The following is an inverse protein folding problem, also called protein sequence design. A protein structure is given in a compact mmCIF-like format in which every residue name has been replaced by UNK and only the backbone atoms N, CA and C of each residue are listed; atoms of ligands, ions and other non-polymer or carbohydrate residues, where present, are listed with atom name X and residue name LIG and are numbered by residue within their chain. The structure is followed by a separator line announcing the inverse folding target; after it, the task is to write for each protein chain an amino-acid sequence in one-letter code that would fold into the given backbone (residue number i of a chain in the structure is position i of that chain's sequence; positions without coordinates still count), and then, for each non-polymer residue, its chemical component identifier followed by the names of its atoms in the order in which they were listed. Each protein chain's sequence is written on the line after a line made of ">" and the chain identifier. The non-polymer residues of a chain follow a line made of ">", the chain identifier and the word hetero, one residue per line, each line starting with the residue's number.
data_IF_081966795032
#
_entry.id   IF_081966795032
#
_cell.length_a   1.000
_cell.length_b   1.000
_cell.length_c   1.000
_cell.angle_alpha   90.00
_cell.angle_beta   90.00
_cell.angle_gamma   90.00
#
_symmetry.space_group_name_H-M   'P 1'
#
loop_
_entity.id
_entity.type
_entity.pdbx_description
1 polymer ?
#
# COMPACT_ATOMS: atom_id res chain seq x y z
N UNK A 1 44.01 27.14 -13.56
CA UNK A 1 43.10 26.68 -12.23
C UNK A 1 43.88 25.21 -11.85
N UNK A 2 43.55 24.32 -12.57
CA UNK A 2 44.16 23.03 -11.80
C UNK A 2 45.91 22.74 -11.52
N UNK A 3 46.79 24.02 -11.94
CA UNK A 3 47.95 23.73 -11.75
C UNK A 3 48.24 24.73 -9.92
N UNK A 4 47.15 25.12 -9.69
CA UNK A 4 46.94 26.48 -8.32
C UNK A 4 46.61 25.37 -7.54
N UNK A 5 45.46 24.47 -7.55
CA UNK A 5 45.14 23.56 -6.87
C UNK A 5 46.18 22.40 -6.67
N UNK A 6 46.84 21.98 -7.09
CA UNK A 6 47.94 21.00 -7.23
C UNK A 6 49.25 21.44 -6.55
N UNK A 7 49.88 22.82 -6.80
CA UNK A 7 50.71 23.52 -5.79
C UNK A 7 50.27 23.50 -4.35
N UNK A 8 48.91 23.88 -4.18
CA UNK A 8 48.55 23.61 -2.55
C UNK A 8 48.35 22.82 -1.87
N UNK A 9 48.03 21.54 -2.72
CA UNK A 9 47.74 20.11 -2.76
C UNK A 9 49.54 19.65 -1.75
N UNK A 10 50.44 20.40 -2.62
CA UNK A 10 51.14 19.67 -2.41
C UNK A 10 52.07 20.13 -1.31
N UNK A 11 51.36 21.29 -0.64
CA UNK A 11 52.13 22.05 0.67
C UNK A 11 51.75 21.54 2.19
N UNK A 12 50.22 20.46 1.52
CA UNK A 12 49.96 20.16 3.03
C UNK A 12 50.35 18.78 3.99
N UNK A 13 50.52 18.20 4.98
CA UNK A 13 51.12 18.03 5.50
C UNK A 13 50.43 15.97 5.23
N UNK A 14 50.91 14.91 5.24
CA UNK A 14 50.54 13.72 4.60
C UNK A 14 49.19 13.26 5.54
N UNK A 15 49.56 13.73 6.77
CA UNK A 15 48.42 13.47 7.82
C UNK A 15 47.31 13.83 7.63
N UNK A 16 47.51 15.27 7.03
CA UNK A 16 46.52 15.74 6.57
C UNK A 16 45.39 15.22 5.44
N UNK A 17 46.39 14.89 4.44
CA UNK A 17 46.16 14.65 3.43
C UNK A 17 45.23 13.63 3.48
N UNK A 18 45.56 12.58 3.95
CA UNK A 18 44.66 11.33 4.93
C UNK A 18 43.45 11.43 5.20
N UNK A 19 43.43 12.20 5.65
CA UNK A 19 42.71 12.69 6.96
C UNK A 19 41.13 12.76 5.72
N UNK A 20 41.73 14.68 5.14
CA UNK A 20 40.99 14.90 4.23
C UNK A 20 40.39 13.55 3.07
N UNK A 21 40.91 12.45 2.67
CA UNK A 21 40.60 11.58 2.02
C UNK A 21 39.62 10.82 2.62
N UNK A 22 40.14 10.19 4.10
CA UNK A 22 38.98 9.77 4.79
C UNK A 22 37.39 9.94 5.04
N UNK A 23 37.49 11.67 5.31
CA UNK A 23 36.32 12.18 5.26
C UNK A 23 35.71 12.52 4.10
N UNK A 24 36.24 12.02 2.75
CA UNK A 24 35.79 12.71 1.12
C UNK A 24 34.65 10.44 1.38
N UNK A 25 35.66 9.78 1.63
CA UNK A 25 35.05 8.42 1.42
C UNK A 25 34.09 7.84 2.53
N UNK A 26 34.06 8.36 3.64
CA UNK A 26 32.81 8.28 4.48
C UNK A 26 31.59 9.34 3.87
N UNK A 27 31.81 10.68 3.55
CA UNK A 27 30.60 10.88 3.07
C UNK A 27 30.30 10.42 2.12
N UNK A 28 30.57 9.85 0.95
CA UNK A 28 30.18 9.13 -0.11
C UNK A 28 29.73 7.79 0.12
N UNK A 29 30.06 7.26 1.02
CA UNK A 29 29.42 6.16 1.56
C UNK A 29 28.14 6.27 2.12
N UNK A 30 28.04 7.16 3.28
CA UNK A 30 27.06 7.66 4.30
C UNK A 30 26.16 8.53 2.92
N UNK A 31 25.76 8.99 1.80
CA UNK A 31 25.18 9.44 0.69
C UNK A 31 24.61 8.45 -0.34
N UNK A 32 25.19 7.22 -0.50
CA UNK A 32 24.91 6.06 -0.94
C UNK A 32 24.04 5.25 0.03
N UNK A 33 24.53 5.12 1.14
CA UNK A 33 23.40 4.55 2.04
C UNK A 33 22.52 5.69 2.41
N UNK A 34 22.43 7.03 2.57
CA UNK A 34 21.29 7.45 2.77
C UNK A 34 20.35 7.50 1.29
N UNK A 35 20.71 7.39 -0.01
CA UNK A 35 20.01 7.63 -1.14
C UNK A 35 19.45 5.97 -1.57
N UNK A 36 20.28 4.80 -0.69
CA UNK A 36 19.75 3.00 -0.63
C UNK A 36 18.11 3.35 -0.12
N UNK A 37 18.56 4.24 1.68
CA UNK A 37 16.89 4.25 2.41
C UNK A 37 15.86 4.76 1.95
N UNK A 38 16.19 6.31 1.31
CA UNK A 38 15.37 6.61 0.94
C UNK A 38 14.43 5.94 -0.13
N UNK A 39 14.99 5.66 -1.29
CA UNK A 39 14.38 4.58 -2.31
C UNK A 39 13.62 3.24 -1.74
N UNK A 40 14.13 2.51 -0.67
CA UNK A 40 13.52 1.51 -0.37
C UNK A 40 12.71 1.41 0.29
N UNK A 41 12.55 2.83 1.46
CA UNK A 41 10.90 3.77 2.12
C UNK A 41 9.89 3.76 1.04
N UNK A 42 10.40 4.78 -0.07
CA UNK A 42 9.66 5.03 -0.94
C UNK A 42 8.76 3.77 -1.66
N UNK A 43 9.60 2.28 -2.03
CA UNK A 43 9.09 1.64 -2.70
C UNK A 43 8.00 0.98 -1.52
N UNK A 44 8.60 0.63 -0.52
CA UNK A 44 8.07 0.01 0.75
C UNK A 44 6.89 0.94 1.08
N UNK A 45 6.39 2.26 1.19
CA UNK A 45 5.14 2.67 1.31
C UNK A 45 3.95 2.73 0.23
N UNK A 46 4.47 2.69 -1.28
CA UNK A 46 3.80 2.28 -2.58
C UNK A 46 3.25 1.19 -2.16
N UNK A 47 3.88 -0.10 -1.98
CA UNK A 47 3.49 -1.13 -1.87
C UNK A 47 2.56 -1.93 -0.88
N UNK A 48 2.79 -1.24 0.71
CA UNK A 48 1.62 -1.02 1.98
C UNK A 48 0.27 -0.37 1.41
N UNK A 49 0.68 0.80 0.79
CA UNK A 49 -1.01 1.54 0.41
C UNK A 49 -1.59 0.69 -0.96
N UNK A 50 -1.15 -0.37 -1.37
CA UNK A 50 -1.46 -1.47 -2.43
C UNK A 50 -1.91 -2.87 -1.58
N UNK A 51 -1.36 -2.52 -0.98
CA UNK A 51 -1.69 -3.86 0.12
C UNK A 51 -2.86 -3.72 1.07
N UNK A 52 -2.47 -2.59 2.03
CA UNK A 52 -3.90 -1.98 2.67
C UNK A 52 -5.17 -2.25 2.36
N UNK A 53 -5.14 -1.11 1.09
CA UNK A 53 -6.53 -0.94 -0.15
C UNK A 53 -7.18 -2.37 -0.59
N UNK A 54 -6.05 -3.63 -0.91
CA UNK A 54 -6.70 -4.43 -1.28
C UNK A 54 -7.34 -5.56 0.22
N UNK A 55 -6.82 -5.56 1.19
CA UNK A 55 -7.32 -5.60 3.02
C UNK A 55 -8.51 -5.26 2.92
N UNK A 56 -8.64 -3.68 2.60
CA UNK A 56 -9.81 -3.39 3.07
C UNK A 56 -11.05 -3.92 2.31
N UNK A 57 -10.85 -3.76 0.88
CA UNK A 57 -11.45 -4.75 0.01
C UNK A 57 -12.01 -6.34 0.48
N UNK A 58 -11.08 -6.75 0.59
CA UNK A 58 -11.18 -8.04 1.06
C UNK A 58 -12.28 -8.47 2.21
N UNK A 59 -11.78 -7.32 3.52
CA UNK A 59 -12.76 -7.63 4.88
C UNK A 59 -14.15 -7.07 4.46
N UNK A 60 -14.35 -6.36 3.84
CA UNK A 60 -15.60 -5.92 3.07
C UNK A 60 -16.57 -7.01 2.80
N UNK A 61 -15.90 -7.78 1.32
CA UNK A 61 -16.21 -8.85 0.63
C UNK A 61 -17.03 -10.31 1.50
N UNK A 62 -15.49 -10.03 2.48
CA UNK A 62 -15.69 -11.91 3.53
C UNK A 62 -16.83 -11.67 4.72
N UNK A 63 -16.79 -10.25 4.85
CA UNK A 63 -17.75 -9.69 6.13
C UNK A 63 -19.54 -9.66 5.81
N UNK A 64 -19.45 -9.24 4.42
CA UNK A 64 -20.73 -9.40 3.59
C UNK A 64 -21.18 -11.07 3.48
N UNK A 65 -19.93 -11.40 3.36
CA UNK A 65 -20.73 -13.06 2.86
C UNK A 65 -20.81 -13.38 4.44
N UNK A 66 -20.40 -13.27 5.69
CA UNK A 66 -20.38 -13.71 6.78
C UNK A 66 -21.84 -13.29 7.34
N UNK A 67 -21.83 -11.86 6.90
CA UNK A 67 -23.38 -11.49 7.28
C UNK A 67 -24.73 -12.19 6.70
N UNK A 68 -24.70 -12.55 5.71
CA UNK A 68 -25.69 -13.11 4.45
C UNK A 68 -25.74 -14.11 4.91
N UNK A 69 -24.72 -14.97 5.55
CA UNK A 69 -24.33 -16.80 6.51
C UNK A 69 -25.27 -16.87 7.31
N UNK A 70 -24.87 -16.05 8.19
CA UNK A 70 -25.90 -15.73 9.64
C UNK A 70 -26.67 -15.28 9.71
N UNK A 71 -27.75 -14.50 8.68
CA UNK A 71 -29.03 -14.03 8.43
C UNK A 71 -30.08 -15.31 8.14
N UNK A 72 -29.38 -15.70 6.87
CA UNK A 72 -30.09 -17.19 6.47
C UNK A 72 -30.13 -18.07 7.65
N UNK A 73 -29.89 -18.06 8.89
CA UNK A 73 -29.48 -19.30 9.66
C UNK A 73 -30.65 -18.48 10.59
N UNK A 74 -30.21 -17.64 10.74
CA UNK A 74 -31.38 -17.05 11.95
C UNK A 74 -32.56 -16.34 11.77
N UNK A 75 -32.90 -16.08 10.27
CA UNK A 75 -34.20 -16.60 9.90
C UNK A 75 -34.95 -17.72 9.82
N UNK A 76 -33.93 -18.87 9.74
CA UNK A 76 -34.39 -20.49 9.31
C UNK A 76 -34.58 -21.04 11.05
N UNK A 77 -33.71 -20.49 12.02
CA UNK A 77 -33.59 -20.83 13.11
C UNK A 77 -33.37 -19.51 14.18
N UNK A 78 -34.67 -19.09 14.32
CA UNK A 78 -34.85 -18.07 15.26
C UNK A 78 -34.26 -17.90 16.70
N UNK A 79 -32.96 -18.53 17.20
CA UNK A 79 -32.60 -19.21 18.55
C UNK A 79 -31.54 -18.00 18.58
N UNK A 80 -31.41 -17.90 19.84
CA UNK A 80 -30.68 -16.72 20.80
C UNK A 80 -29.09 -16.59 19.97
N UNK A 81 -28.48 -17.86 19.93
CA UNK A 81 -27.43 -18.17 19.43
C UNK A 81 -27.55 -17.77 17.86
N UNK A 82 -27.73 -17.77 17.19
CA UNK A 82 -28.06 -17.32 16.10
C UNK A 82 -28.13 -16.14 15.98
N UNK A 83 -28.72 -15.20 16.88
CA UNK A 83 -29.05 -13.73 16.89
C UNK A 83 -28.21 -13.37 17.02
N UNK A 84 -27.13 -13.84 17.93
CA UNK A 84 -25.96 -13.05 18.50
C UNK A 84 -25.02 -13.13 17.47
N UNK A 85 -24.86 -14.20 16.69
CA UNK A 85 -24.12 -14.44 15.21
C UNK A 85 -24.39 -13.32 14.43
N UNK A 86 -25.49 -13.67 14.34
CA UNK A 86 -26.15 -12.79 13.34
C UNK A 86 -25.82 -11.16 13.71
N UNK A 87 -25.91 -10.49 14.73
CA UNK A 87 -25.64 -9.37 15.44
C UNK A 87 -24.01 -9.22 15.13
N UNK A 88 -23.13 -9.88 15.62
CA UNK A 88 -21.56 -9.86 15.20
C UNK A 88 -21.41 -9.34 13.80
N UNK A 89 -22.18 -10.30 12.96
CA UNK A 89 -21.59 -10.14 11.87
C UNK A 89 -22.46 -8.87 10.65
N UNK A 90 -23.08 -8.61 11.69
CA UNK A 90 -23.87 -7.35 10.97
C UNK A 90 -22.50 -6.06 11.35
N UNK A 91 -21.92 -5.82 12.48
CA UNK A 91 -21.31 -4.98 13.26
C UNK A 91 -20.10 -4.79 12.59
N UNK A 92 -19.29 -6.33 12.19
CA UNK A 92 -18.22 -6.83 11.80
C UNK A 92 -17.79 -5.74 9.84
N UNK A 93 -19.61 -6.34 8.93
CA UNK A 93 -19.53 -5.34 7.66
C UNK A 93 -19.60 -3.75 7.96
N UNK A 94 -20.73 -3.50 8.91
CA UNK A 94 -20.68 -2.18 9.34
C UNK A 94 -19.23 -1.23 9.47
N UNK A 95 -18.29 -2.21 10.20
CA UNK A 95 -16.97 -1.59 10.61
C UNK A 95 -16.14 -1.95 9.24
N UNK A 96 -16.30 -3.16 8.80
CA UNK A 96 -15.77 -3.45 7.18
C UNK A 96 -15.87 -1.67 6.37
N UNK A 97 -17.24 -1.69 6.06
CA UNK A 97 -17.41 -0.47 5.04
C UNK A 97 -17.02 1.06 5.94
N UNK A 98 -17.01 0.93 7.22
CA UNK A 98 -16.38 2.02 7.80
C UNK A 98 -15.28 2.68 7.37
N UNK A 99 -14.49 1.60 7.61
CA UNK A 99 -12.72 1.68 7.45
C UNK A 99 -12.43 2.23 5.79
N UNK A 100 -13.66 1.50 4.98
CA UNK A 100 -13.03 1.91 3.51
C UNK A 100 -12.88 3.18 3.33
N UNK A 101 -11.81 3.58 2.31
CA UNK A 101 -11.41 5.36 2.36
C UNK A 101 -12.74 5.37 1.37
N UNK A 102 -13.00 7.06 2.10
CA UNK A 102 -14.70 7.77 1.20
C UNK A 102 -13.88 9.47 1.22
N UNK A 103 -13.23 9.14 0.31
CA UNK A 103 -12.49 10.86 -0.03
C UNK A 103 -12.08 10.65 -1.72
N UNK A 104 -12.97 11.55 -2.51
CA UNK A 104 -13.05 11.89 -3.79
C UNK A 104 -11.37 11.96 -4.48
N UNK A 105 -10.80 12.67 -3.68
CA UNK A 105 -9.39 13.38 -3.98
C UNK A 105 -8.55 12.33 -3.91
N UNK A 106 -8.57 11.51 -2.47
CA UNK A 106 -7.63 10.33 -2.53
C UNK A 106 -8.08 9.67 -3.27
N UNK A 107 -9.65 8.93 -3.49
CA UNK A 107 -9.13 7.46 -4.01
C UNK A 107 -10.00 7.66 -5.83
N UNK A 108 -10.55 8.74 -6.25
CA UNK A 108 -10.47 8.92 -7.27
C UNK A 108 -12.38 9.02 -7.47
N UNK A 109 -12.86 9.24 -9.11
CA UNK A 109 -14.27 9.32 -9.14
C UNK A 109 -14.82 7.76 -9.66
N UNK A 110 -13.78 6.70 -9.68
CA UNK A 110 -14.46 5.49 -10.16
C UNK A 110 -14.74 4.94 -8.58
N UNK A 111 -13.89 4.87 -7.96
CA UNK A 111 -13.24 4.03 -6.94
C UNK A 111 -14.80 4.41 -5.72
N UNK A 112 -14.18 6.30 -5.85
CA UNK A 112 -15.41 6.62 -4.64
C UNK A 112 -16.91 6.49 -5.30
N UNK A 113 -17.12 6.62 -6.62
CA UNK A 113 -18.38 6.09 -7.07
C UNK A 113 -18.94 4.36 -6.66
N UNK A 114 -17.96 3.27 -6.45
CA UNK A 114 -18.22 2.15 -6.48
C UNK A 114 -18.25 2.06 -4.90
N UNK A 115 -17.54 2.66 -4.41
CA UNK A 115 -17.91 2.74 -2.55
C UNK A 115 -19.12 3.66 -2.12
N UNK A 116 -19.43 4.47 -2.90
CA UNK A 116 -20.63 5.06 -2.68
C UNK A 116 -22.11 3.74 -2.85
N UNK A 117 -21.87 3.80 -4.07
CA UNK A 117 -22.83 2.38 -4.10
C UNK A 117 -23.07 1.26 -3.23
N UNK A 118 -21.88 0.66 -2.51
CA UNK A 118 -21.89 0.26 -1.71
C UNK A 118 -22.27 0.31 -0.71
N UNK A 119 -21.80 1.51 0.61
CA UNK A 119 -22.58 2.09 1.47
C UNK A 119 -24.09 2.26 1.25
N UNK A 120 -24.69 2.75 0.31
CA UNK A 120 -25.72 3.13 -0.01
C UNK A 120 -27.01 2.08 -0.52
N UNK A 121 -26.01 0.71 -1.22
CA UNK A 121 -26.83 -0.23 -1.37
C UNK A 121 -27.21 -1.15 -0.07
N UNK A 122 -25.83 -1.13 1.16
CA UNK A 122 -25.96 -1.67 2.57
C UNK A 122 -26.99 -1.17 3.11
N UNK A 123 -27.18 0.42 3.43
CA UNK A 123 -28.33 1.40 3.82
C UNK A 123 -29.39 0.64 3.22
N UNK A 124 -30.11 0.60 1.76
CA UNK A 124 -31.09 -0.27 1.58
C UNK A 124 -31.30 -1.97 1.68
N UNK A 125 -30.21 -2.35 1.91
CA UNK A 125 -30.34 -4.03 2.58
C UNK A 125 -30.68 -3.75 4.09
N UNK A 126 -30.46 -3.13 4.81
CA UNK A 126 -30.63 -2.86 6.07
C UNK A 126 -32.04 -2.84 6.43
N UNK A 127 -32.52 -1.98 5.39
CA UNK A 127 -34.08 -1.63 5.49
C UNK A 127 -35.21 -2.91 5.13
N UNK A 128 -34.40 -3.55 3.96
CA UNK A 128 -35.47 -4.65 3.73
C UNK A 128 -35.51 -6.04 4.41
N UNK A 129 -33.91 -5.67 5.26
CA UNK A 129 -33.57 -7.12 5.96
C UNK A 129 -34.48 -7.17 7.23
N UNK A 130 -34.32 -5.65 7.89
CA UNK A 130 -35.06 -5.22 8.97
C UNK A 130 -36.47 -5.23 8.91
N UNK A 131 -37.35 -5.48 8.30
CA UNK A 131 -38.56 -5.64 7.75
C UNK A 131 -38.98 -7.33 7.79
N UNK A 132 -37.69 -8.04 7.15
CA UNK A 132 -37.96 -9.34 7.19
C UNK A 132 -37.95 -9.96 9.20
N UNK A 133 -36.79 -8.98 9.42
CA UNK A 133 -36.71 -9.76 10.87
C UNK A 133 -37.54 -9.69 11.82
N UNK A 134 -39.05 -8.63 11.21
CA UNK A 134 -39.98 -8.00 12.59
C UNK A 134 -41.02 -8.81 11.87
N UNK A 135 -41.46 -9.62 10.69
CA UNK A 135 -42.35 -10.44 10.45
C UNK A 135 -42.37 -11.86 10.27
N UNK A 136 -43.55 -12.55 10.88
CA UNK A 136 -43.61 -14.10 11.45
C UNK A 136 -43.09 -14.29 10.00
N UNK A 137 -42.78 -15.81 10.33
CA UNK A 137 -42.50 -16.52 8.69
C UNK A 137 -43.74 -16.70 8.39
N UNK A 138 -45.16 -16.88 8.98
CA UNK A 138 -46.10 -17.58 8.62
C UNK A 138 -47.00 -15.59 7.81
N UNK A 139 -46.46 -15.19 7.99
CA UNK A 139 -46.63 -13.72 7.00
C UNK A 139 -47.33 -13.45 6.08
N UNK A 140 -48.57 -13.03 5.30
CA UNK A 140 -48.47 -12.74 4.20
C UNK A 140 -47.15 -12.10 3.65
N UNK A 141 -45.83 -12.02 2.11
CA UNK A 141 -45.59 -11.80 1.83
C UNK A 141 -44.04 -11.99 2.69
N UNK A 142 -43.77 -12.60 3.25
CA UNK A 142 -42.44 -12.88 4.17
C UNK A 142 -41.75 -13.71 3.07
N UNK A 143 -42.28 -14.37 2.41
CA UNK A 143 -41.31 -14.66 0.91
C UNK A 143 -40.82 -14.03 0.42
N UNK A 144 -41.67 -12.85 -0.19
CA UNK A 144 -41.47 -11.95 -1.64
C UNK A 144 -40.26 -10.87 -0.55
N UNK A 145 -40.68 -10.56 0.91
CA UNK A 145 -39.91 -9.71 1.44
C UNK A 145 -38.04 -10.34 1.76
N UNK A 146 -38.31 -11.60 2.04
CA UNK A 146 -36.64 -12.55 2.57
C UNK A 146 -35.93 -12.60 0.57
N UNK A 147 -37.21 -12.65 -0.51
CA UNK A 147 -36.27 -12.44 -1.95
C UNK A 147 -35.89 -11.46 -2.14
N UNK A 148 -36.07 -10.17 -1.36
CA UNK A 148 -36.10 -9.27 -1.86
C UNK A 148 -34.72 -8.88 -1.13
N UNK A 149 -33.79 -9.39 0.18
CA UNK A 149 -33.20 -9.20 0.94
C UNK A 149 -31.98 -10.08 0.38
N UNK A 150 -32.36 -11.10 -0.02
CA UNK A 150 -31.65 -12.02 -1.13
C UNK A 150 -30.85 -11.42 -2.18
N UNK A 151 -31.80 -10.55 -2.90
CA UNK A 151 -31.53 -9.77 -4.34
C UNK A 151 -30.73 -8.76 -3.93
N UNK A 152 -30.87 -8.38 -2.57
CA UNK A 152 -30.05 -6.98 -2.34
C UNK A 152 -28.65 -7.48 -1.91
N UNK A 153 -28.66 -8.84 -0.95
CA UNK A 153 -27.17 -9.45 -0.82
C UNK A 153 -26.39 -9.80 -2.02
N UNK A 154 -27.22 -10.20 -3.23
CA UNK A 154 -26.52 -10.95 -4.37
C UNK A 154 -26.08 -9.77 -4.99
N UNK A 155 -26.73 -8.54 -4.99
CA UNK A 155 -25.84 -6.97 -5.84
C UNK A 155 -24.75 -6.53 -4.69
N UNK A 156 -24.96 -6.34 -3.60
CA UNK A 156 -23.46 -5.75 -2.33
C UNK A 156 -22.30 -6.79 -2.90
N UNK A 157 -22.55 -8.19 -2.80
CA UNK A 157 -21.42 -8.80 -3.03
C UNK A 157 -20.84 -8.90 -4.46
N UNK A 158 -21.53 -8.81 -5.49
CA UNK A 158 -21.71 -8.22 -6.57
C UNK A 158 -20.71 -6.74 -6.73
N UNK A 159 -20.83 -5.97 -6.05
CA UNK A 159 -20.88 -4.75 -6.02
C UNK A 159 -18.71 -4.94 -5.40
N UNK A 160 -19.18 -5.26 -4.31
CA UNK A 160 -18.06 -5.72 -3.51
C UNK A 160 -16.67 -6.17 -4.43
N UNK A 161 -17.28 -7.39 -4.92
CA UNK A 161 -16.15 -7.84 -5.90
C UNK A 161 -15.76 -6.77 -6.91
N UNK A 162 -16.70 -6.56 -7.55
CA UNK A 162 -16.45 -5.34 -8.04
C UNK A 162 -14.94 -4.19 -7.82
N UNK A 163 -15.29 -3.31 -6.62
CA UNK A 163 -14.52 -2.63 -6.01
C UNK A 163 -13.30 -2.90 -5.81
N UNK A 164 -13.23 -5.12 -5.29
CA UNK A 164 -12.09 -5.41 -5.09
C UNK A 164 -11.30 -5.62 -6.12
N UNK A 165 -11.91 -5.93 -7.49
CA UNK A 165 -11.31 -5.85 -8.74
C UNK A 165 -10.91 -4.99 -9.49
N UNK A 166 -11.85 -3.85 -9.26
CA UNK A 166 -10.89 -2.26 -9.51
C UNK A 166 -9.70 -1.99 -9.14
N UNK A 167 -9.75 -1.99 -7.55
CA UNK A 167 -8.65 -1.90 -6.76
C UNK A 167 -7.19 -2.47 -6.91
N UNK A 168 -7.17 -3.85 -7.20
CA UNK A 168 -6.33 -4.42 -7.58
C UNK A 168 -6.10 -4.04 -9.15
N UNK A 169 -6.97 -3.78 -9.72
CA UNK A 169 -6.31 -3.68 -11.13
C UNK A 169 -5.84 -2.16 -10.93
N UNK A 170 -5.91 -0.81 -10.38
CA UNK A 170 -5.23 0.18 -10.17
C UNK A 170 -4.50 -0.05 -9.44
N UNK A 171 -4.40 -0.82 -8.24
CA UNK A 171 -2.62 -1.48 -7.76
C UNK A 171 -1.80 -1.94 -8.42
N UNK A 172 -2.27 -3.05 -9.85
CA UNK A 172 -1.35 -3.59 -10.61
C UNK A 172 -0.71 -2.69 -11.65
N UNK A 173 -1.38 -1.53 -12.20
CA UNK A 173 -1.44 -0.25 -13.24
C UNK A 173 0.01 0.34 -12.27
N UNK A 174 -0.44 0.67 -11.31
CA UNK A 174 0.55 1.95 -10.45
C UNK A 174 1.68 1.06 -10.18
N UNK A 175 1.89 -0.43 -9.66
CA UNK A 175 2.85 -1.18 -9.95
C UNK A 175 3.39 -0.84 -10.65
N UNK A 176 3.20 -1.84 -12.47
CA UNK A 176 3.58 -2.01 -13.63
C UNK A 176 3.81 -0.12 -14.01
N UNK A 177 3.51 0.81 -13.37
CA UNK A 177 4.18 2.55 -13.58
C UNK A 177 5.39 2.57 -12.45
N UNK A 178 5.50 2.32 -11.92
CA UNK A 178 6.67 2.09 -10.88
C UNK A 178 7.69 1.05 -11.28
N UNK A 179 7.35 0.35 -11.82
CA UNK A 179 8.55 -0.89 -11.66
C UNK A 179 9.60 -0.73 -12.73
N UNK A 180 9.63 -0.32 -14.19
CA UNK A 180 10.50 0.82 -14.68
C UNK A 180 11.87 1.59 -13.69
N UNK A 181 11.09 2.83 -12.61
CA UNK A 181 11.75 2.60 -11.56
C UNK A 181 12.55 1.76 -10.57
N UNK A 182 12.16 0.61 -10.12
CA UNK A 182 12.48 -0.24 -9.68
C UNK A 182 13.96 -0.89 -10.19
N UNK A 183 13.91 -1.40 -11.48
CA UNK A 183 14.69 -2.01 -12.91
C UNK A 183 15.58 -1.07 -12.82
N UNK A 184 15.62 0.18 -12.67
CA UNK A 184 16.51 1.07 -13.11
C UNK A 184 17.53 1.78 -12.00
N UNK A 185 17.14 1.27 -10.59
CA UNK A 185 17.33 0.74 -9.21
C UNK A 185 18.71 0.38 -9.33
N UNK A 186 18.63 -0.87 -9.93
CA UNK A 186 20.26 -1.88 -9.45
C UNK A 186 20.94 -1.04 -10.18
N UNK A 187 20.93 -0.42 -11.30
CA UNK A 187 21.94 0.30 -12.44
C UNK A 187 22.42 1.25 -11.54
N UNK A 188 21.31 1.98 -10.98
CA UNK A 188 21.73 3.38 -10.36
C UNK A 188 23.04 2.89 -9.01
N UNK A 189 22.18 2.22 -8.20
CA UNK A 189 23.32 1.59 -7.56
C UNK A 189 24.88 1.36 -7.90
N UNK A 190 24.61 0.44 -8.77
CA UNK A 190 26.09 -0.01 -9.50
C UNK A 190 26.91 0.47 -10.14
N UNK A 191 25.77 2.22 -10.48
CA UNK A 191 26.48 3.02 -10.80
C UNK A 191 27.26 4.00 -10.27
N UNK A 192 26.25 4.13 -9.07
CA UNK A 192 27.04 4.79 -8.00
C UNK A 192 27.94 4.11 -7.30
N UNK A 193 27.70 2.72 -7.18
CA UNK A 193 29.22 2.19 -6.99
C UNK A 193 30.65 2.01 -7.89
N UNK A 194 30.36 2.53 -8.83
CA UNK A 194 31.51 1.95 -9.87
C UNK A 194 32.11 3.75 -9.75
N UNK A 195 31.76 4.60 -9.69
CA UNK A 195 31.62 5.97 -9.70
C UNK A 195 32.71 5.85 -8.05
N UNK A 196 32.12 5.05 -6.94
CA UNK A 196 32.82 5.31 -5.95
C UNK A 196 34.38 4.64 -6.06
N UNK A 197 34.32 3.70 -6.59
CA UNK A 197 35.29 2.85 -6.70
C UNK A 197 36.80 3.56 -7.35
N UNK A 198 36.03 4.50 -8.71
CA UNK A 198 36.99 5.25 -9.36
C UNK A 198 37.41 6.70 -8.64
N UNK A 199 36.43 7.11 -7.64
CA UNK A 199 37.02 8.03 -6.59
C UNK A 199 38.36 7.57 -6.12
N UNK A 200 37.73 6.77 -5.06
CA UNK A 200 39.31 5.86 -4.09
C UNK A 200 39.98 5.59 -5.19
N UNK A 201 40.37 4.97 -6.57
CA UNK A 201 41.35 4.80 -7.58
C UNK A 201 42.08 6.03 -7.71
N UNK A 202 41.04 7.30 -7.74
CA UNK A 202 41.72 8.42 -8.69
C UNK A 202 42.80 9.28 -7.23
N UNK A 203 41.56 9.26 -5.89
CA UNK A 203 42.44 9.55 -5.00
C UNK A 203 43.52 8.56 -4.19
N UNK A 204 43.40 7.07 -4.23
CA UNK A 204 45.05 6.88 -3.82
C UNK A 204 45.79 6.72 -5.01
N UNK A 205 45.47 7.39 -6.01
CA UNK A 205 46.89 7.65 -7.13
C UNK A 205 47.47 8.97 -6.77
N UNK A 206 46.67 10.40 -6.66
CA UNK A 206 47.21 11.16 -6.23
C UNK A 206 47.75 10.81 -4.92
N UNK A 207 47.14 10.43 -3.89
CA UNK A 207 48.22 10.23 -2.82
C UNK A 207 49.77 10.04 -2.94
N UNK A 208 49.75 8.38 -4.01
CA UNK A 208 50.96 7.82 -4.45
C UNK A 208 51.79 8.50 -4.55
N UNK A 209 51.27 9.36 -6.07
CA UNK A 209 52.19 9.83 -6.94
C UNK A 209 52.50 11.34 -5.83
N UNK A 210 51.74 11.86 -4.46
CA UNK A 210 52.32 12.66 -3.76
C UNK A 210 53.90 12.37 -2.43
N UNK A 211 53.20 11.48 -2.70
CA UNK A 211 54.11 9.99 -1.71
C UNK A 211 55.82 10.11 -2.07
N UNK A 212 55.92 9.20 -3.42
CA UNK A 212 56.61 8.78 -3.76
C UNK A 212 57.50 9.86 -5.25
N UNK A 213 56.70 10.95 -5.82
CA UNK A 213 57.45 11.98 -6.20
C UNK A 213 58.61 12.68 -5.60
N UNK A 214 58.77 12.96 -4.19
CA UNK A 214 59.53 13.76 -3.64
C UNK A 214 61.32 12.78 -2.74
N UNK A 215 60.99 11.53 -3.40
CA UNK A 215 62.71 10.83 -3.52
C UNK A 215 62.71 10.64 -4.34
#
# INVERSE_FOLDING_TARGET
>A
MFSYIKNQWLSISLKKKLGAFSVVVILVMGLSIAFNMLVMNFSLESFNVILNDNSLCYDVQESMEQEADAFELYVRERSWENAKQYRLACFKTESSLEALPFDYDVIGPERYARTWNIKNGYEGYQTFRDQVLHMDQSDEGFVEQLYRVYGMQGYLQTYARRLMQSTLKEGKRSYQEKVPLLYDLPYMIMACSVLMIITVICLTKLLSNTLIAPM
#
